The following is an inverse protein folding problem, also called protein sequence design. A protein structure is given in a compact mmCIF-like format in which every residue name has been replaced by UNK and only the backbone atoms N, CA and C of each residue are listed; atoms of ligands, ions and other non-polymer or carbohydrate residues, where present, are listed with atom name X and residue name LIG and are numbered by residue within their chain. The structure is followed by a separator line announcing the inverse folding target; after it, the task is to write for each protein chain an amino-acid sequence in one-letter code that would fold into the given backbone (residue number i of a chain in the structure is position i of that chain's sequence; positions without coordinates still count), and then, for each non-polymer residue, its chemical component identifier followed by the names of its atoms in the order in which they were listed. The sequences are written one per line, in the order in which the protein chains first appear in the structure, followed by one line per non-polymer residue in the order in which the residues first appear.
data_IF_948857033166
#
_entry.id   IF_948857033166
#
_cell.length_a   1.000
_cell.length_b   1.000
_cell.length_c   1.000
_cell.angle_alpha   90.00
_cell.angle_beta   90.00
_cell.angle_gamma   90.00
#
_symmetry.space_group_name_H-M   'P 1'
#
loop_
_entity.id
_entity.type
_entity.pdbx_description
1 polymer ?
#
# COMPACT_ATOMS: atom_id res chain seq x y z
N UNK A 1 -15.54 6.53 -19.63
CA UNK A 1 -14.64 5.99 -20.00
C UNK A 1 -15.73 4.40 -20.84
N UNK A 2 -15.93 4.42 -22.03
CA UNK A 2 -16.55 3.54 -22.59
C UNK A 2 -16.64 2.12 -22.09
N UNK A 3 -17.63 1.22 -22.29
CA UNK A 3 -17.01 -0.21 -21.42
C UNK A 3 -16.64 -0.84 -22.50
N UNK A 4 -15.84 -1.37 -22.53
CA UNK A 4 -15.33 -3.06 -23.62
C UNK A 4 -15.30 -4.40 -23.13
N UNK A 5 -15.45 -5.11 -24.44
CA UNK A 5 -15.28 -6.60 -24.17
C UNK A 5 -14.14 -7.38 -24.44
N UNK A 6 -13.58 -8.50 -23.55
CA UNK A 6 -12.41 -8.52 -23.45
C UNK A 6 -12.60 -10.19 -23.26
N UNK A 7 -11.99 -10.99 -24.57
CA UNK A 7 -12.28 -12.17 -24.30
C UNK A 7 -11.18 -13.18 -23.46
N UNK A 8 -11.10 -14.05 -22.59
CA UNK A 8 -10.64 -14.82 -22.01
C UNK A 8 -10.80 -15.90 -21.43
N UNK A 9 -9.71 -17.15 -22.57
CA UNK A 9 -9.72 -18.51 -22.43
C UNK A 9 -11.36 -18.68 -23.21
N UNK A 10 -11.39 -18.22 -24.03
CA UNK A 10 -13.02 -18.54 -25.17
C UNK A 10 -14.62 -18.11 -23.96
N UNK A 11 -14.13 -17.53 -23.22
CA UNK A 11 -15.09 -16.59 -22.45
C UNK A 11 -14.70 -14.98 -22.69
N UNK A 12 -16.03 -14.01 -23.08
CA UNK A 12 -16.28 -12.98 -23.16
C UNK A 12 -17.30 -12.17 -21.84
N UNK A 13 -15.92 -11.51 -21.17
CA UNK A 13 -16.43 -10.75 -20.33
C UNK A 13 -16.22 -9.23 -20.59
N UNK A 14 -17.48 -8.70 -19.88
CA UNK A 14 -17.65 -7.05 -20.06
C UNK A 14 -16.80 -6.35 -18.92
N UNK A 15 -16.13 -5.42 -19.48
CA UNK A 15 -14.98 -4.40 -18.16
C UNK A 15 -15.90 -3.95 -17.65
N UNK A 16 -16.67 -3.30 -16.58
CA UNK A 16 -16.97 -2.15 -15.79
C UNK A 16 -15.92 -1.48 -15.15
N UNK A 17 -15.58 -0.02 -15.39
CA UNK A 17 -14.83 0.83 -14.64
C UNK A 17 -15.17 0.57 -13.63
N UNK A 18 -14.77 0.09 -12.20
CA UNK A 18 -14.60 0.50 -10.76
C UNK A 18 -14.44 1.02 -10.20
N UNK A 19 -15.48 2.17 -10.14
CA UNK A 19 -15.18 3.73 -9.09
C UNK A 19 -15.33 3.66 -7.70
N UNK A 20 -15.25 2.17 -7.04
CA UNK A 20 -16.44 2.55 -6.10
C UNK A 20 -15.63 1.63 -5.04
N UNK A 21 -14.14 2.08 -4.48
CA UNK A 21 -13.90 1.86 -3.32
C UNK A 21 -12.58 2.81 -3.30
N UNK A 22 -11.38 3.10 -3.73
CA UNK A 22 -10.14 3.72 -3.75
C UNK A 22 -10.65 5.30 -4.08
N UNK A 23 -11.59 5.01 -4.98
CA UNK A 23 -12.04 6.63 -4.83
C UNK A 23 -12.85 7.15 -4.49
N UNK A 24 -13.80 7.05 -3.36
CA UNK A 24 -14.41 7.76 -2.60
C UNK A 24 -13.71 9.37 -1.98
N UNK A 25 -12.64 8.92 -1.51
CA UNK A 25 -11.72 9.67 -1.42
C UNK A 25 -10.86 10.86 -2.26
N UNK A 26 -11.00 9.99 -3.61
CA UNK A 26 -10.61 10.63 -5.01
C UNK A 26 -11.31 11.56 -5.73
N UNK A 27 -12.72 10.98 -5.35
CA UNK A 27 -13.61 11.66 -6.10
C UNK A 27 -14.15 13.57 -5.76
N UNK A 28 -13.98 13.49 -4.69
CA UNK A 28 -13.46 15.08 -4.19
C UNK A 28 -12.19 15.33 -5.39
N UNK A 29 -11.53 14.90 -5.69
CA UNK A 29 -9.96 15.49 -6.22
C UNK A 29 -10.25 15.56 -7.35
N UNK A 30 -11.28 14.61 -8.39
CA UNK A 30 -11.54 14.47 -9.37
C UNK A 30 -11.94 15.43 -10.54
N UNK A 31 -12.76 15.90 -9.23
CA UNK A 31 -14.07 17.71 -10.11
C UNK A 31 -13.19 18.49 -10.60
N UNK A 32 -13.60 18.90 -11.61
CA UNK A 32 -12.89 19.90 -12.55
C UNK A 32 -12.69 21.34 -11.20
N UNK A 33 -11.07 21.81 -10.96
CA UNK A 33 -10.99 23.10 -10.28
C UNK A 33 -10.63 22.60 -8.94
N UNK A 34 -10.91 21.42 -8.10
CA UNK A 34 -10.11 20.61 -7.15
C UNK A 34 -9.03 20.86 -6.66
N UNK A 35 -8.02 20.96 -7.81
CA UNK A 35 -6.32 20.86 -7.91
C UNK A 35 -5.40 21.67 -7.83
N UNK A 36 -4.92 22.40 -7.06
CA UNK A 36 -3.90 23.44 -7.10
C UNK A 36 -2.74 22.57 -7.88
N UNK A 37 -2.13 24.27 -8.47
CA UNK A 37 -1.04 24.15 -9.35
C UNK A 37 0.14 23.69 -8.80
N UNK A 38 0.87 22.80 -8.80
CA UNK A 38 2.21 22.25 -8.27
C UNK A 38 1.73 21.12 -7.13
N UNK A 39 0.42 20.44 -7.04
CA UNK A 39 0.45 19.11 -6.74
C UNK A 39 0.22 17.91 -8.09
N UNK A 40 0.95 16.42 -7.20
CA UNK A 40 1.54 15.95 -8.25
C UNK A 40 0.54 14.69 -7.26
N UNK A 41 -0.55 14.04 -8.61
CA UNK A 41 -1.09 12.76 -8.17
C UNK A 41 -0.83 11.85 -8.91
N UNK A 42 -0.83 10.48 -8.41
CA UNK A 42 -0.96 9.34 -9.02
C UNK A 42 -2.27 8.60 -9.14
N UNK A 43 -2.54 9.17 -10.61
CA UNK A 43 -3.92 8.75 -11.23
C UNK A 43 -3.58 6.96 -11.55
N UNK A 44 -3.95 5.82 -10.97
CA UNK A 44 -3.96 4.50 -11.20
C UNK A 44 -5.24 3.80 -11.32
N UNK A 45 -5.81 2.96 -12.35
CA UNK A 45 -7.10 2.77 -12.80
C UNK A 45 -7.16 0.72 -12.86
N UNK A 46 -7.82 0.47 -11.56
CA UNK A 46 -7.61 -1.07 -11.30
C UNK A 46 -9.50 -1.32 -11.77
N UNK A 47 -9.31 -2.34 -13.30
CA UNK A 47 -10.52 -3.05 -13.17
C UNK A 47 -10.52 -4.68 -12.88
N UNK A 48 -11.57 -4.96 -12.86
CA UNK A 48 -12.12 -6.16 -12.78
C UNK A 48 -12.85 -6.44 -13.50
N UNK A 49 -12.98 -7.90 -13.99
CA UNK A 49 -14.05 -9.26 -14.58
C UNK A 49 -15.29 -9.04 -14.23
N UNK A 50 -16.16 -9.10 -14.86
CA UNK A 50 -17.67 -9.33 -14.60
C UNK A 50 -17.73 -10.32 -13.59
N UNK A 51 -17.05 -11.32 -13.49
CA UNK A 51 -16.77 -12.86 -12.55
C UNK A 51 -15.84 -12.56 -10.93
N UNK A 52 -15.19 -11.43 -11.09
CA UNK A 52 -14.71 -11.06 -10.02
C UNK A 52 -16.01 -9.87 -9.12
N UNK A 53 -16.27 -9.86 -7.45
CA UNK A 53 -16.96 -9.73 -6.90
C UNK A 53 -17.04 -7.85 -7.06
N UNK A 54 -16.59 -7.34 -7.53
CA UNK A 54 -16.23 -5.84 -7.71
C UNK A 54 -15.73 -5.53 -6.55
N UNK A 55 -14.77 -6.38 -5.72
CA UNK A 55 -14.41 -6.31 -4.60
C UNK A 55 -13.09 -6.32 -4.42
N UNK A 56 -12.27 -5.59 -3.79
CA UNK A 56 -10.68 -6.08 -3.58
C UNK A 56 -10.99 -6.50 -1.79
N UNK A 57 -10.43 -7.74 -1.33
CA UNK A 57 -10.36 -8.14 -0.04
C UNK A 57 -8.96 -8.52 0.19
N UNK A 58 -8.46 -8.21 1.70
CA UNK A 58 -7.50 -8.73 2.13
C UNK A 58 -7.35 -9.96 2.15
N UNK A 59 -6.25 -10.23 1.38
CA UNK A 59 -6.15 -12.19 1.26
C UNK A 59 -4.58 -12.08 1.19
N UNK A 60 -4.09 -13.32 2.04
CA UNK A 60 -2.87 -13.53 2.58
C UNK A 60 -1.91 -12.45 2.93
N UNK A 61 -0.66 -13.09 3.96
CA UNK A 61 0.42 -12.80 4.39
C UNK A 61 0.80 -11.60 3.76
N UNK A 62 0.88 -10.34 4.54
CA UNK A 62 0.97 -8.76 4.47
C UNK A 62 2.61 -8.65 3.91
N UNK A 63 2.88 -8.23 2.97
CA UNK A 63 4.24 -7.70 2.57
C UNK A 63 4.75 -6.21 2.50
N UNK A 64 4.28 -5.49 2.33
CA UNK A 64 4.22 -3.94 2.37
C UNK A 64 3.99 -3.21 3.79
N UNK A 65 5.21 -2.57 3.73
CA UNK A 65 4.93 -1.60 4.86
C UNK A 65 5.56 -0.42 4.84
N UNK A 66 5.61 0.39 5.39
CA UNK A 66 5.89 2.10 4.95
C UNK A 66 5.89 2.65 6.71
N UNK A 67 6.80 3.72 6.74
CA UNK A 67 7.12 4.04 8.04
C UNK A 67 5.96 5.17 8.36
N UNK A 68 5.45 5.66 9.36
CA UNK A 68 4.17 6.97 9.22
C UNK A 68 5.19 8.59 8.84
N UNK A 69 4.64 8.93 8.01
CA UNK A 69 5.36 10.13 7.98
C UNK A 69 5.31 11.19 9.16
N UNK A 70 4.81 11.03 9.80
CA UNK A 70 4.37 12.43 11.19
C UNK A 70 4.80 11.22 12.53
N UNK A 71 5.58 10.20 12.62
CA UNK A 71 5.60 9.53 14.00
C UNK A 71 6.62 10.08 14.08
N UNK A 72 6.18 10.72 15.69
CA UNK A 72 7.07 11.07 16.29
C UNK A 72 8.20 10.32 16.94
N UNK A 73 9.30 10.97 18.05
CA UNK A 73 10.11 10.21 18.57
C UNK A 73 9.76 8.92 19.80
N UNK A 74 9.19 7.74 19.73
CA UNK A 74 8.97 6.90 20.57
C UNK A 74 9.93 6.22 20.94
N UNK A 75 10.11 6.09 22.25
CA UNK A 75 11.43 4.92 22.88
C UNK A 75 11.14 3.61 23.03
N UNK A 76 11.72 2.95 22.02
CA UNK A 76 11.67 1.64 21.83
C UNK A 76 12.32 0.39 23.10
N UNK A 77 11.92 -0.08 23.40
CA UNK A 77 12.41 -1.14 24.35
C UNK A 77 13.47 -1.98 23.43
N UNK A 78 13.08 -2.77 23.04
CA UNK A 78 13.57 -3.76 22.28
C UNK A 78 14.54 -3.30 21.02
N UNK A 79 16.03 -3.41 21.89
CA UNK A 79 16.88 -3.27 21.01
C UNK A 79 17.06 -3.93 19.77
N UNK A 80 16.44 -4.86 19.14
CA UNK A 80 16.22 -5.38 17.64
C UNK A 80 15.43 -4.65 16.97
N UNK A 81 14.16 -4.22 17.67
CA UNK A 81 13.13 -3.21 16.73
C UNK A 81 14.10 -1.29 16.67
N UNK A 82 15.21 -1.47 17.61
CA UNK A 82 16.07 0.18 17.58
C UNK A 82 16.63 -0.09 16.22
N UNK A 83 17.61 -1.34 15.72
CA UNK A 83 18.08 -1.83 15.21
C UNK A 83 17.69 -2.02 13.76
N UNK A 84 16.54 -2.47 13.73
CA UNK A 84 15.89 -2.65 12.42
C UNK A 84 14.99 -1.10 11.73
N UNK A 85 14.70 -0.29 13.00
CA UNK A 85 14.21 1.00 12.65
C UNK A 85 15.09 1.52 12.50
N UNK A 86 16.42 1.71 12.69
CA UNK A 86 17.32 2.48 11.84
C UNK A 86 18.34 1.99 10.57
N UNK A 87 18.06 0.86 10.26
CA UNK A 87 17.86 0.05 8.94
C UNK A 87 17.14 1.20 8.04
N UNK A 88 15.46 0.98 8.51
CA UNK A 88 14.43 1.24 7.49
C UNK A 88 14.88 2.64 7.63
N UNK A 89 15.11 3.50 8.48
CA UNK A 89 15.20 4.68 8.37
C UNK A 89 16.48 5.14 7.35
N UNK A 90 17.65 4.35 7.32
CA UNK A 90 18.72 4.67 6.64
C UNK A 90 18.52 4.18 4.60
N UNK A 91 17.42 3.36 4.74
CA UNK A 91 17.10 2.50 3.29
C UNK A 91 16.19 3.60 2.48
N UNK A 92 15.25 3.03 2.90
CA UNK A 92 13.93 3.53 2.89
C UNK A 92 13.60 4.81 3.52
N UNK A 93 13.46 5.52 4.47
CA UNK A 93 12.96 6.72 5.52
C UNK A 93 11.78 6.52 5.44
N UNK A 94 11.00 7.54 4.84
CA UNK A 94 9.13 7.27 4.60
C UNK A 94 8.26 6.54 3.31
N UNK A 95 9.51 6.13 2.82
CA UNK A 95 8.72 5.66 1.27
C UNK A 95 8.48 4.17 1.91
N UNK A 96 7.44 3.37 1.33
CA UNK A 96 7.52 1.96 1.45
C UNK A 96 8.20 0.97 0.77
N UNK A 97 8.39 -0.27 2.18
CA UNK A 97 9.26 -0.87 1.96
C UNK A 97 8.47 -2.49 2.08
N UNK A 98 9.01 -3.89 1.48
CA UNK A 98 8.73 -5.00 1.83
C UNK A 98 9.91 -5.83 2.34
N UNK A 99 9.20 -7.33 3.17
CA UNK A 99 10.24 -8.32 3.80
C UNK A 99 11.43 -8.44 2.98
N UNK A 100 11.18 -8.80 1.58
CA UNK A 100 12.50 -8.65 0.53
C UNK A 100 13.22 -7.98 0.41
N UNK A 101 13.82 -6.66 0.51
CA UNK A 101 14.42 -5.99 0.74
C UNK A 101 14.66 -5.47 1.95
N UNK A 102 14.04 -6.10 2.94
CA UNK A 102 14.91 -6.21 4.56
C UNK A 102 16.43 -7.51 4.60
N UNK A 103 14.98 -8.36 3.76
CA UNK A 103 16.72 -9.63 3.48
C UNK A 103 17.69 -9.02 2.93
N UNK A 104 17.77 -8.19 1.61
CA UNK A 104 18.30 -7.71 0.47
C UNK A 104 19.75 -7.25 1.60
N UNK A 105 18.80 -6.50 2.20
CA UNK A 105 19.49 -5.41 2.96
C UNK A 105 20.79 -6.03 3.69
N UNK A 106 20.41 -7.60 4.86
CA UNK A 106 21.00 -8.25 5.54
C UNK A 106 20.24 -8.44 7.01
N UNK A 107 19.16 -8.14 6.78
CA UNK A 107 18.18 -8.04 7.97
C UNK A 107 18.12 -9.65 7.91
N UNK A 108 17.66 -10.33 9.02
CA UNK A 108 17.49 -11.78 9.86
C UNK A 108 16.68 -11.67 11.19
N UNK A 109 15.59 -12.82 10.87
CA UNK A 109 15.23 -13.23 12.62
C UNK A 109 14.41 -11.52 13.02
N UNK A 110 13.83 -10.59 12.20
CA UNK A 110 13.53 -9.22 11.81
C UNK A 110 11.68 -9.23 11.93
N UNK A 111 11.63 -10.54 12.48
CA UNK A 111 9.78 -10.62 12.05
C UNK A 111 9.18 -10.00 13.55
N UNK A 112 9.62 -10.61 14.50
CA UNK A 112 9.36 -9.83 16.11
C UNK A 112 9.25 -8.49 16.17
N UNK A 113 10.95 -7.97 15.53
CA UNK A 113 10.84 -6.24 15.91
C UNK A 113 9.98 -5.69 14.94
N UNK A 114 10.12 -6.09 13.70
CA UNK A 114 8.80 -5.14 12.83
C UNK A 114 7.61 -5.53 13.41
N UNK A 115 6.82 -6.75 14.01
CA UNK A 115 5.91 -6.52 14.37
C UNK A 115 5.80 -5.29 15.87
N UNK A 116 6.81 -5.41 16.55
CA UNK A 116 7.08 -4.62 17.57
C UNK A 116 6.89 -2.50 16.73
N UNK A 117 7.62 -2.86 15.84
CA UNK A 117 7.34 -1.15 15.46
C UNK A 117 5.90 -0.66 14.77
N UNK A 118 5.20 -2.26 14.26
CA UNK A 118 3.89 -1.89 14.21
C UNK A 118 2.47 -1.48 15.07
N UNK A 119 2.59 -2.49 16.19
CA UNK A 119 2.02 -2.12 17.49
C UNK A 119 2.89 -1.13 18.22
N UNK A 120 3.63 -0.26 17.60
CA UNK A 120 4.10 0.98 18.57
C UNK A 120 3.43 2.21 17.33
N UNK A 121 2.81 2.01 16.30
CA UNK A 121 1.97 3.57 15.60
C UNK A 121 3.64 3.86 14.78
N UNK A 122 5.00 3.41 14.50
CA UNK A 122 5.88 3.31 13.83
C UNK A 122 5.64 3.07 12.13
N UNK A 123 5.66 2.19 12.68
CA UNK A 123 5.28 1.33 10.64
C UNK A 123 4.14 0.84 10.68
N UNK A 124 3.61 1.46 9.99
CA UNK A 124 2.11 0.93 8.96
C UNK A 124 2.05 0.02 8.00
N UNK A 125 1.46 -0.88 8.30
CA UNK A 125 1.07 -2.25 7.45
C UNK A 125 0.12 -1.93 6.39
N UNK A 126 0.58 -2.12 5.34
CA UNK A 126 -0.04 -1.86 4.09
C UNK A 126 -0.69 -3.65 2.90
N UNK A 127 -2.26 -3.92 3.53
CA UNK A 127 -2.23 -4.88 3.01
C UNK A 127 -3.09 -4.39 1.81
N UNK A 128 -2.32 -5.62 0.36
CA UNK A 128 -3.75 -5.65 -0.67
C UNK A 128 -4.96 -5.47 -0.09
N UNK A 129 -5.40 -4.51 -0.61
CA UNK A 129 -6.99 -3.99 -0.32
C UNK A 129 -7.65 -4.07 -1.00
#
# INVERSE_FOLDING_TARGET
MESYEVEIIGKVFQEYPKHERALENLFPLLKEGSREEGEIFANETFASTSTGKGNVREDIECSHYMKIFDAGHIPLRLPRAKQLLATINKNFSTLAFCRRYLDRSGEAKYLMALKNLCDSDIVQVFNAS
#
